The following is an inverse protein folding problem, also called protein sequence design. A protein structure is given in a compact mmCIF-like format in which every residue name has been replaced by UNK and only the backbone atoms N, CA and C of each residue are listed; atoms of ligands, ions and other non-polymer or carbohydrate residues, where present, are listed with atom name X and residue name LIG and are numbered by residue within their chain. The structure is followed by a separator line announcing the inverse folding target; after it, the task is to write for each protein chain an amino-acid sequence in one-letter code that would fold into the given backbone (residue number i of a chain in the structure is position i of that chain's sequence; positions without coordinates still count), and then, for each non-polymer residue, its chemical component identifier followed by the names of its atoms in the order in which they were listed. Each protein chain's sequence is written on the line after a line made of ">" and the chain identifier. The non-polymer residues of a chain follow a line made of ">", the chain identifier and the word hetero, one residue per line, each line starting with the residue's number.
data_IF_688609925131
#
_entry.id   IF_688609925131
#
_cell.length_a   1.000
_cell.length_b   1.000
_cell.length_c   1.000
_cell.angle_alpha   90.00
_cell.angle_beta   90.00
_cell.angle_gamma   90.00
#
_symmetry.space_group_name_H-M   'P 1'
#
loop_
_entity.id
_entity.type
_entity.pdbx_description
1 polymer ?
#
# COMPACT_ATOMS: atom_id res chain seq x y z
N UNK A 1 -34.73 -4.89 -3.64
CA UNK A 1 -33.49 -6.25 -4.20
C UNK A 1 -32.72 -4.79 -5.59
N UNK A 2 -31.66 -5.49 -5.49
CA UNK A 2 -30.45 -5.96 -4.33
C UNK A 2 -29.07 -4.65 -5.00
N UNK A 3 -27.88 -5.53 -3.89
CA UNK A 3 -26.94 -4.15 -3.96
C UNK A 3 -26.05 -4.73 -5.25
N UNK A 4 -25.88 -3.90 -6.01
CA UNK A 4 -24.86 -3.91 -7.82
C UNK A 4 -23.73 -4.69 -6.86
N UNK A 5 -23.39 -5.58 -7.20
CA UNK A 5 -21.95 -6.67 -6.48
C UNK A 5 -20.62 -5.79 -7.35
N UNK A 6 -20.64 -4.80 -7.76
CA UNK A 6 -19.49 -4.37 -8.42
C UNK A 6 -18.38 -5.01 -8.76
N UNK A 7 -18.31 -6.52 -9.82
CA UNK A 7 -17.50 -7.46 -9.88
C UNK A 7 -15.84 -6.92 -10.55
N UNK A 8 -15.18 -7.13 -9.59
CA UNK A 8 -13.90 -7.11 -9.22
C UNK A 8 -13.34 -7.21 -11.20
N UNK A 9 -12.51 -6.00 -11.38
CA UNK A 9 -12.13 -6.04 -12.89
C UNK A 9 -10.98 -7.14 -13.16
N UNK A 10 -10.49 -7.32 -14.23
CA UNK A 10 -9.47 -7.91 -14.51
C UNK A 10 -8.14 -7.95 -13.77
N UNK A 11 -8.17 -6.56 -13.90
CA UNK A 11 -7.08 -5.86 -13.15
C UNK A 11 -7.05 -6.74 -11.61
N UNK A 12 -7.67 -6.71 -10.88
CA UNK A 12 -8.12 -6.58 -9.53
C UNK A 12 -7.72 -8.33 -9.13
N UNK A 13 -7.71 -9.24 -9.88
CA UNK A 13 -7.94 -10.09 -10.48
C UNK A 13 -6.59 -11.00 -9.81
N UNK A 14 -5.93 -10.38 -10.89
CA UNK A 14 -4.39 -9.79 -11.14
C UNK A 14 -3.65 -9.52 -10.15
N UNK A 15 -3.90 -8.71 -9.18
CA UNK A 15 -3.90 -8.30 -8.00
C UNK A 15 -3.75 -8.76 -7.04
N UNK A 16 -4.63 -9.39 -6.57
CA UNK A 16 -5.34 -10.87 -5.67
C UNK A 16 -4.63 -11.96 -5.68
N UNK A 17 -4.03 -12.61 -7.20
CA UNK A 17 -3.19 -13.47 -8.25
C UNK A 17 -1.95 -13.25 -7.29
N UNK A 18 -0.77 -11.55 -7.57
CA UNK A 18 0.24 -11.28 -7.41
C UNK A 18 0.64 -11.31 -5.85
N UNK A 19 -0.69 -10.77 -5.25
CA UNK A 19 -0.54 -10.93 -3.54
C UNK A 19 -0.16 -11.99 -3.06
N UNK A 20 -1.34 -13.23 -3.54
CA UNK A 20 -0.90 -14.76 -2.97
C UNK A 20 0.41 -15.64 -3.16
N UNK A 21 0.90 -14.66 -4.37
CA UNK A 21 2.13 -15.40 -4.82
C UNK A 21 3.32 -14.46 -3.91
N UNK A 22 3.46 -13.06 -3.82
CA UNK A 22 4.21 -12.62 -2.49
C UNK A 22 3.89 -12.89 -1.69
N UNK A 23 2.92 -13.39 -1.22
CA UNK A 23 2.71 -14.23 0.37
C UNK A 23 3.06 -15.52 0.30
N UNK A 24 3.23 -16.28 -0.65
CA UNK A 24 3.93 -17.48 -1.04
C UNK A 24 5.41 -17.29 -0.92
N UNK A 25 5.75 -16.22 -1.54
CA UNK A 25 7.51 -16.28 -1.22
C UNK A 25 8.68 -15.18 0.20
N UNK A 26 7.12 -14.92 0.67
CA UNK A 26 7.49 -14.42 1.86
C UNK A 26 7.87 -15.54 3.18
N UNK A 27 6.57 -16.32 2.94
CA UNK A 27 7.06 -17.85 3.63
C UNK A 27 8.05 -18.55 3.65
N UNK A 28 8.54 -18.95 2.20
CA UNK A 28 9.69 -18.99 1.88
C UNK A 28 11.22 -18.80 2.26
N UNK A 29 11.28 -17.24 2.02
CA UNK A 29 11.54 -16.06 3.02
C UNK A 29 12.29 -16.32 4.36
N UNK A 30 10.82 -16.64 4.53
CA UNK A 30 11.06 -16.92 6.13
C UNK A 30 11.77 -17.78 6.66
N UNK A 31 11.91 -19.13 6.39
CA UNK A 31 12.41 -20.08 6.16
C UNK A 31 13.94 -19.76 6.13
N UNK A 32 14.36 -19.37 4.78
CA UNK A 32 16.11 -19.11 4.85
C UNK A 32 16.50 -17.83 5.73
N UNK A 33 15.79 -16.99 6.20
CA UNK A 33 16.08 -16.08 7.30
C UNK A 33 16.50 -17.15 9.06
N UNK A 34 15.27 -17.85 9.57
CA UNK A 34 15.46 -18.42 9.95
C UNK A 34 16.33 -19.83 10.60
N UNK A 35 17.23 -19.94 9.33
CA UNK A 35 17.93 -21.23 9.01
C UNK A 35 19.10 -20.14 9.70
N UNK A 36 19.45 -19.01 9.09
CA UNK A 36 20.16 -18.22 8.99
C UNK A 36 20.37 -17.70 10.32
N UNK A 37 19.48 -17.91 11.37
CA UNK A 37 19.37 -17.19 12.58
C UNK A 37 19.39 -15.54 12.73
N UNK A 38 19.08 -15.02 11.32
CA UNK A 38 18.58 -13.88 10.83
C UNK A 38 17.15 -13.04 11.68
N UNK A 39 16.91 -13.33 13.16
CA UNK A 39 15.83 -12.60 13.74
C UNK A 39 15.18 -12.08 13.74
N UNK A 40 15.89 -10.49 13.53
CA UNK A 40 14.95 -9.11 12.92
C UNK A 40 14.62 -9.14 11.71
N UNK A 41 15.10 -9.82 10.67
CA UNK A 41 14.99 -10.38 9.33
C UNK A 41 13.69 -11.16 9.06
N UNK A 42 13.55 -12.45 9.71
CA UNK A 42 12.47 -13.17 10.41
C UNK A 42 10.92 -11.95 10.86
N UNK A 43 11.70 -11.52 11.67
CA UNK A 43 10.15 -10.39 12.25
C UNK A 43 10.03 -9.63 10.90
N UNK A 44 10.45 -8.96 10.24
CA UNK A 44 10.18 -7.85 9.36
C UNK A 44 9.31 -8.92 8.19
N UNK A 45 9.78 -9.81 7.64
CA UNK A 45 9.23 -11.00 6.77
C UNK A 45 7.80 -11.43 7.14
N UNK A 46 7.74 -11.64 8.71
CA UNK A 46 6.57 -12.00 9.13
C UNK A 46 5.72 -10.91 8.99
N UNK A 47 5.74 -9.51 9.49
CA UNK A 47 4.63 -8.69 9.74
C UNK A 47 4.74 -7.90 7.96
N UNK A 48 5.31 -8.26 6.99
CA UNK A 48 5.22 -8.26 5.38
C UNK A 48 3.99 -9.64 5.22
N UNK A 49 4.31 -10.76 6.06
CA UNK A 49 3.60 -11.95 5.38
C UNK A 49 1.91 -11.91 6.06
N UNK A 50 2.00 -10.62 7.27
CA UNK A 50 0.51 -10.46 7.82
C UNK A 50 0.00 -9.65 7.18
N UNK A 51 0.73 -8.42 6.68
CA UNK A 51 0.38 -7.40 5.64
C UNK A 51 -0.57 -8.13 4.27
N UNK A 52 0.21 -8.76 3.89
CA UNK A 52 0.11 -9.77 2.45
C UNK A 52 -1.06 -10.34 2.54
N UNK A 53 -1.83 -10.66 3.80
CA UNK A 53 -2.80 -11.09 4.38
C UNK A 53 -4.02 -10.75 4.70
N UNK A 54 -3.60 -9.26 4.84
CA UNK A 54 -4.79 -8.39 5.03
C UNK A 54 -4.92 -7.64 3.53
N UNK A 55 -3.84 -7.35 3.09
CA UNK A 55 -4.32 -6.97 1.88
C UNK A 55 -5.17 -7.82 1.14
N UNK A 56 -4.95 -9.03 0.67
CA UNK A 56 -5.38 -9.90 0.29
C UNK A 56 -6.92 -10.71 0.50
N UNK A 57 -6.87 -10.10 1.84
CA UNK A 57 -8.92 -10.01 2.31
C UNK A 57 -9.64 -9.26 2.42
N UNK A 58 -8.73 -7.94 1.93
CA UNK A 58 -9.36 -6.87 1.16
C UNK A 58 -9.40 -6.02 2.49
N UNK A 59 -9.10 -6.03 3.82
CA UNK A 59 -8.95 -5.37 4.80
C UNK A 59 -7.71 -4.07 4.45
N UNK A 60 -7.12 -4.22 3.51
CA UNK A 60 -5.90 -2.84 3.59
C UNK A 60 -6.13 -2.72 1.85
N UNK A 61 -6.32 -1.65 1.41
CA UNK A 61 -6.12 -1.11 0.14
C UNK A 61 -4.92 -1.07 -0.10
N UNK A 62 -4.64 -1.89 -1.68
CA UNK A 62 -3.35 -1.14 -1.71
C UNK A 62 -3.19 0.37 -2.22
N UNK A 63 -2.56 0.70 -1.66
CA UNK A 63 -1.69 2.14 -1.63
C UNK A 63 -1.86 2.46 -2.95
N UNK A 64 -3.29 3.15 -4.10
CA UNK A 64 -3.03 3.41 -5.58
C UNK A 64 -2.02 4.79 -5.06
N UNK A 65 -0.99 4.49 -5.52
CA UNK A 65 -0.24 6.26 -6.20
C UNK A 65 -0.62 6.53 -7.34
N UNK A 66 -2.05 7.17 -7.18
CA UNK A 66 -2.74 8.16 -7.94
C UNK A 66 -3.03 9.52 -7.18
N UNK A 67 -2.68 9.38 -5.91
CA UNK A 67 -2.73 10.77 -5.19
C UNK A 67 -1.64 11.44 -6.17
N UNK A 68 -1.98 12.17 -6.77
CA UNK A 68 -1.57 13.52 -7.46
C UNK A 68 -1.01 14.06 -5.97
N UNK A 69 0.58 13.90 -6.16
CA UNK A 69 1.14 14.56 -4.92
C UNK A 69 1.26 15.82 -5.11
N UNK A 70 0.19 16.43 -4.28
CA UNK A 70 0.24 17.96 -3.67
C UNK A 70 0.73 18.82 -4.44
N UNK A 71 -0.60 19.78 -5.30
CA UNK A 71 -0.21 20.81 -6.13
C UNK A 71 0.69 21.57 -4.86
N UNK A 72 1.78 22.16 -5.00
CA UNK A 72 2.41 22.95 -4.03
C UNK A 72 1.50 24.29 -4.54
N UNK A 73 1.02 24.70 -3.13
CA UNK A 73 0.26 25.75 -3.07
C UNK A 73 0.50 27.16 -3.90
N UNK A 74 -0.38 27.53 -5.13
CA UNK A 74 -0.03 28.34 -5.79
C UNK A 74 -0.81 29.50 -4.89
N UNK A 75 -0.08 30.09 -3.43
CA UNK A 75 -0.23 31.10 -3.01
C UNK A 75 0.77 32.81 -3.03
N UNK A 76 -0.30 33.28 -4.20
CA UNK A 76 -0.07 34.39 -4.75
C UNK A 76 -0.50 35.09 -3.65
N UNK A 77 0.75 35.55 -2.89
CA UNK A 77 0.81 36.78 -1.71
C UNK A 77 0.43 38.40 -2.94
N UNK A 78 -0.84 39.01 -2.42
CA UNK A 78 -0.57 40.03 -2.59
C UNK A 78 -0.38 41.04 -1.49
N UNK A 79 0.69 41.45 -2.22
CA UNK A 79 0.84 42.67 -0.74
C UNK A 79 -0.12 43.80 -0.92
N UNK A 80 -0.55 43.60 0.29
CA UNK A 80 -1.71 45.00 0.64
C UNK A 80 -1.57 45.49 1.85
N UNK A 81 -1.72 46.90 1.53
CA UNK A 81 -0.99 47.88 2.42
C UNK A 81 0.28 49.30 2.13
N UNK A 82 -0.47 50.44 1.60
CA UNK A 82 -0.19 51.79 1.34
C UNK A 82 0.06 52.20 2.73
N UNK A 83 1.30 52.43 2.82
CA UNK A 83 1.08 52.78 4.08
C UNK A 83 2.40 54.64 3.71
N UNK A 84 0.81 55.56 4.68
CA UNK A 84 1.01 56.54 3.94
C UNK A 84 2.36 57.55 4.51
N UNK A 85 3.05 58.51 4.21
CA UNK A 85 3.97 59.29 5.25
C UNK A 85 3.24 60.76 4.76
#
# INVERSE_FOLDING_TARGET
>A
MSPNVTGAGPKDARARENIAYIRQMLGELRGVADNEGADMLCYLIEMAFVEAGDIQSGKRQLSFVGAEGNKSAGMTMKPSGKIQL
#
